data_IF_759842822553
#
_entry.id   IF_759842822553
#
_cell.length_a   1.000
_cell.length_b   1.000
_cell.length_c   1.000
_cell.angle_alpha   90.00
_cell.angle_beta   90.00
_cell.angle_gamma   90.00
#
_symmetry.space_group_name_H-M   'P 1'
#
loop_
_entity.id
_entity.type
_entity.pdbx_description
1 polymer ?
#
# COMPACT_ATOMS: atom_id res chain seq x y z
N UNK A 1 -21.63 24.05 -1.75
CA UNK A 1 -19.91 24.03 -1.82
C UNK A 1 -19.18 22.89 -0.53
N UNK A 2 -20.06 22.11 -0.49
CA UNK A 2 -19.85 21.19 0.93
C UNK A 2 -18.68 20.13 0.04
N UNK A 3 -19.10 19.38 -1.58
CA UNK A 3 -18.38 18.59 -1.92
C UNK A 3 -17.11 18.90 -2.29
N UNK A 4 -16.91 20.27 -2.85
CA UNK A 4 -15.01 20.83 -2.77
C UNK A 4 -14.85 20.44 -2.05
N UNK A 5 -14.98 20.92 -0.79
CA UNK A 5 -14.07 20.92 0.10
C UNK A 5 -13.93 19.43 1.03
N UNK A 6 -14.98 18.87 0.47
CA UNK A 6 -14.95 17.41 1.35
C UNK A 6 -13.23 16.65 0.06
N UNK A 7 -13.74 17.08 -0.98
CA UNK A 7 -12.74 16.82 -2.28
C UNK A 7 -11.15 17.15 -2.07
N UNK A 8 -11.59 18.37 -1.82
CA UNK A 8 -9.74 19.15 -1.10
C UNK A 8 -9.46 18.34 0.56
N UNK A 9 -10.16 18.17 0.84
CA UNK A 9 -9.37 17.77 2.19
C UNK A 9 -9.20 16.04 1.84
N UNK A 10 -10.03 15.72 1.17
CA UNK A 10 -9.30 14.32 0.73
C UNK A 10 -7.85 13.78 0.45
N UNK A 11 -8.20 14.74 -0.86
CA UNK A 11 -6.63 15.05 -1.44
C UNK A 11 -5.23 15.21 -1.57
N UNK A 12 -5.53 16.28 0.33
CA UNK A 12 -4.65 16.88 1.07
C UNK A 12 -4.42 16.00 2.06
N UNK A 13 -5.16 14.54 2.81
CA UNK A 13 -4.89 14.15 3.65
C UNK A 13 -3.71 12.94 3.52
N UNK A 14 -2.50 13.09 4.20
CA UNK A 14 -2.00 12.12 4.02
C UNK A 14 -1.59 10.75 4.67
N UNK A 15 -2.86 10.49 4.98
CA UNK A 15 -3.59 9.51 5.30
C UNK A 15 -4.01 7.74 4.03
N UNK A 16 -4.48 8.78 3.15
CA UNK A 16 -4.97 8.98 1.70
C UNK A 16 -3.85 8.50 1.29
N UNK A 17 -3.01 9.18 0.84
CA UNK A 17 -1.94 9.04 0.20
C UNK A 17 -0.98 7.92 0.36
N UNK A 18 -0.73 7.66 1.46
CA UNK A 18 -0.11 6.39 2.24
C UNK A 18 -1.02 5.26 1.71
N UNK A 19 -2.36 5.06 1.97
CA UNK A 19 -3.21 4.06 1.10
C UNK A 19 -3.38 4.17 -0.08
N UNK A 20 -3.33 4.85 -0.46
CA UNK A 20 -3.26 5.00 -2.57
C UNK A 20 -1.68 4.57 -3.28
N UNK A 21 -0.37 4.97 -2.71
CA UNK A 21 0.73 4.11 -2.90
C UNK A 21 1.03 2.86 -2.21
N UNK A 22 -0.20 2.55 -1.00
CA UNK A 22 0.24 0.87 -1.12
C UNK A 22 -0.89 0.15 -1.98
N UNK A 23 -2.04 0.64 -2.35
CA UNK A 23 -2.72 0.10 -3.09
C UNK A 23 -2.19 0.00 -4.38
N UNK A 24 -1.71 1.30 -5.01
CA UNK A 24 -0.63 1.16 -6.05
C UNK A 24 0.64 0.39 -6.20
N UNK A 25 1.22 -0.15 -5.49
CA UNK A 25 2.21 -0.77 -5.07
C UNK A 25 1.98 -2.61 -5.10
N UNK A 26 1.06 -2.42 -4.44
CA UNK A 26 0.33 -4.04 -4.50
C UNK A 26 -0.55 -4.48 -5.69
N UNK A 27 -0.63 -2.87 -6.52
CA UNK A 27 -1.36 -3.53 -8.28
C UNK A 27 0.00 -3.78 -9.13
N UNK A 28 1.33 -3.01 -8.44
CA UNK A 28 2.78 -3.47 -9.79
C UNK A 28 2.90 -4.96 -8.97
N UNK A 29 3.09 -5.09 -7.93
CA UNK A 29 2.99 -6.85 -7.73
C UNK A 29 2.35 -7.51 -8.17
N UNK A 30 0.78 -7.37 -8.15
CA UNK A 30 -0.06 -8.11 -8.84
C UNK A 30 0.17 -8.29 -10.65
N UNK A 31 0.57 -7.23 -11.05
CA UNK A 31 0.53 -7.13 -12.65
C UNK A 31 1.60 -7.08 -13.15
N UNK A 32 2.74 -6.83 -12.22
CA UNK A 32 4.34 -6.88 -12.91
C UNK A 32 5.01 -8.12 -12.49
N UNK A 33 4.24 -8.55 -11.14
CA UNK A 33 4.80 -9.43 -10.92
C UNK A 33 5.12 -10.89 -11.72
N UNK A 34 4.05 -11.27 -12.20
CA UNK A 34 4.42 -12.46 -13.32
C UNK A 34 5.64 -12.20 -14.58
N UNK A 35 6.05 -11.16 -14.85
CA UNK A 35 7.15 -10.95 -15.97
C UNK A 35 8.15 -10.50 -15.28
N UNK A 36 8.24 -10.03 -13.52
CA UNK A 36 9.67 -10.21 -12.86
C UNK A 36 10.33 -11.61 -12.82
N UNK A 37 11.11 -11.47 -13.55
CA UNK A 37 12.42 -12.45 -13.84
C UNK A 37 13.50 -12.20 -12.68
N UNK A 38 14.48 -13.03 -12.34
CA UNK A 38 15.51 -12.84 -11.96
C UNK A 38 16.49 -14.10 -12.11
N UNK A 39 17.33 -13.92 -13.51
CA UNK A 39 17.81 -15.04 -14.00
C UNK A 39 17.21 -16.51 -14.22
N UNK A 40 17.06 -17.71 -13.60
CA UNK A 40 16.42 -18.30 -13.95
C UNK A 40 15.06 -18.43 -12.76
N UNK A 41 15.09 -17.71 -12.37
CA UNK A 41 13.86 -17.52 -11.32
C UNK A 41 12.51 -16.44 -11.37
N UNK A 42 11.61 -16.61 -11.10
CA UNK A 42 10.32 -16.37 -11.27
C UNK A 42 9.46 -15.91 -10.10
N UNK A 43 9.92 -15.23 -8.81
CA UNK A 43 9.62 -15.37 -7.35
C UNK A 43 8.20 -15.03 -7.45
N UNK A 44 7.46 -14.66 -8.21
CA UNK A 44 6.48 -13.40 -8.20
C UNK A 44 5.49 -14.36 -8.99
N UNK A 45 5.75 -15.48 -10.04
CA UNK A 45 5.06 -16.58 -10.68
C UNK A 45 3.64 -16.75 -9.96
N UNK A 46 4.15 -17.56 -9.18
CA UNK A 46 2.81 -17.72 -8.01
C UNK A 46 1.89 -17.05 -7.48
N UNK A 47 0.80 -16.74 -7.85
CA UNK A 47 -0.70 -15.98 -7.13
C UNK A 47 0.02 -16.15 -5.67
N UNK A 48 0.29 -17.60 -5.15
CA UNK A 48 0.08 -17.48 -3.65
C UNK A 48 1.10 -16.36 -3.01
N UNK A 49 1.81 -16.66 -4.04
CA UNK A 49 3.07 -15.78 -3.03
C UNK A 49 3.13 -14.17 -3.42
N UNK A 50 2.22 -13.75 -4.92
CA UNK A 50 2.02 -12.46 -4.75
C UNK A 50 1.05 -12.34 -4.01
N UNK A 51 -0.14 -12.89 -3.71
CA UNK A 51 -0.94 -12.36 -2.45
C UNK A 51 -0.22 -12.37 -1.31
N UNK A 52 0.74 -13.51 -0.78
CA UNK A 52 1.48 -13.46 0.49
C UNK A 52 2.13 -12.27 0.63
N UNK A 53 2.93 -11.37 -0.42
CA UNK A 53 3.85 -9.84 -0.40
C UNK A 53 2.65 -9.00 -0.10
N UNK A 54 1.70 -8.93 -1.22
CA UNK A 54 0.70 -7.44 -1.10
C UNK A 54 -0.29 -7.67 0.40
N UNK A 55 -0.47 -9.20 0.94
CA UNK A 55 -0.93 -8.93 2.16
C UNK A 55 0.20 -8.67 3.45
N UNK A 56 1.52 -9.32 3.53
CA UNK A 56 2.65 -8.38 4.17
C UNK A 56 2.83 -7.29 3.68
N UNK A 57 2.74 -6.44 2.77
CA UNK A 57 2.77 -5.19 2.75
C UNK A 57 1.71 -4.21 3.27
N UNK A 58 0.62 -4.81 3.52
CA UNK A 58 -0.66 -3.73 3.56
C UNK A 58 -0.43 -3.96 5.33
N UNK A 59 0.17 -5.80 5.90
CA UNK A 59 0.37 -5.37 7.60
C UNK A 59 1.46 -4.78 7.75
N UNK A 60 2.69 -4.68 7.25
CA UNK A 60 3.69 -3.51 7.59
C UNK A 60 2.75 -2.50 7.79
N UNK A 61 2.22 -1.66 6.39
CA UNK A 61 1.72 -0.79 6.76
C UNK A 61 1.11 -0.08 8.00
N UNK A 62 -0.13 -0.97 8.19
CA UNK A 62 -0.83 -1.28 9.16
C UNK A 62 -0.45 -0.94 10.42
N UNK A 63 0.61 -1.74 10.66
CA UNK A 63 1.46 -1.48 11.97
C UNK A 63 2.29 -0.28 12.10
N UNK A 64 2.87 0.26 10.48
CA UNK A 64 3.33 1.61 10.81
C UNK A 64 2.59 3.23 11.23
N UNK A 65 1.08 2.48 10.83
CA UNK A 65 0.12 3.54 10.66
C UNK A 65 -0.12 3.10 12.28
N UNK A 66 -0.41 2.51 13.36
CA UNK A 66 -0.47 2.63 14.21
C UNK A 66 0.67 2.63 15.74
N UNK A 67 1.87 2.87 14.60
CA UNK A 67 2.81 3.41 15.43
C UNK A 67 2.64 4.51 15.79
N UNK A 68 2.93 5.57 13.78
CA UNK A 68 2.06 6.44 13.95
C UNK A 68 1.65 7.64 14.32
N UNK A 69 0.11 6.79 14.72
CA UNK A 69 -0.81 7.24 15.42
C UNK A 69 -0.38 7.62 17.04
N UNK A 70 -0.02 6.30 17.53
CA UNK A 70 0.92 6.41 19.19
C UNK A 70 1.69 7.84 19.24
N UNK A 71 2.51 7.68 18.21
CA UNK A 71 3.18 8.86 18.23
C UNK A 71 2.42 10.41 18.57
N UNK A 72 1.36 10.21 17.72
CA UNK A 72 0.25 11.78 17.43
C UNK A 72 0.00 11.78 19.04
N UNK A 73 -0.53 11.11 19.71
CA UNK A 73 -1.43 11.02 20.94
C UNK A 73 -0.31 11.34 22.47
N UNK A 74 1.38 10.98 21.58
CA UNK A 74 1.71 11.04 23.15
C UNK A 74 2.59 12.50 22.63
N UNK A 75 2.23 13.22 22.01
CA UNK A 75 3.07 14.97 21.42
C UNK A 75 1.66 15.86 22.15
#
# INVERSE_FOLDING_TARGET
>A
MFILRLFWAVITSRFLWTLLGIALLSLLIWVFGPIVKVGPYAPFESDNVRIAMIAGLIILWLIWLILAQRRAIRA
#
